data_IF_367977993122
#
_entry.id   IF_367977993122
#
_cell.length_a   1.000
_cell.length_b   1.000
_cell.length_c   1.000
_cell.angle_alpha   90.00
_cell.angle_beta   90.00
_cell.angle_gamma   90.00
#
_symmetry.space_group_name_H-M   'P 1'
#
loop_
_entity.id
_entity.type
_entity.pdbx_description
1 polymer ?
#
# COMPACT_ATOMS: atom_id res chain seq x y z
N UNK A 1 -21.18 -9.04 -19.33
CA UNK A 1 -19.61 -9.35 -18.96
C UNK A 1 -18.94 -9.54 -17.01
N UNK A 2 -20.31 -9.94 -16.67
CA UNK A 2 -20.38 -10.52 -15.36
C UNK A 2 -20.02 -9.79 -14.32
N UNK A 3 -18.90 -8.52 -14.91
CA UNK A 3 -18.50 -8.14 -13.86
C UNK A 3 -19.67 -6.94 -12.84
N UNK A 4 -19.24 -6.83 -11.46
CA UNK A 4 -20.25 -6.40 -10.90
C UNK A 4 -20.31 -4.41 -10.87
N UNK A 5 -21.02 -4.01 -10.93
CA UNK A 5 -21.17 -2.43 -11.19
C UNK A 5 -20.74 -2.41 -9.85
N UNK A 6 -20.00 -1.08 -9.85
CA UNK A 6 -18.86 -0.56 -8.70
C UNK A 6 -19.76 0.33 -7.86
N UNK A 7 -20.54 -0.16 -6.67
CA UNK A 7 -21.17 0.26 -5.62
C UNK A 7 -20.68 1.31 -5.00
N UNK A 8 -19.97 2.38 -5.13
CA UNK A 8 -19.57 3.51 -4.25
C UNK A 8 -18.24 4.30 -5.06
N UNK A 9 -18.33 4.68 -6.62
CA UNK A 9 -17.46 5.10 -6.92
C UNK A 9 -16.40 6.36 -6.52
N UNK A 10 -16.57 7.23 -5.53
CA UNK A 10 -16.31 8.30 -5.09
C UNK A 10 -15.30 8.01 -3.89
N UNK A 11 -15.46 6.44 -3.24
CA UNK A 11 -14.64 5.61 -2.06
C UNK A 11 -13.96 4.84 -2.87
N UNK A 12 -13.83 4.63 -3.98
CA UNK A 12 -13.10 3.78 -4.92
C UNK A 12 -11.88 4.94 -5.21
N UNK A 13 -12.26 5.95 -5.98
CA UNK A 13 -11.27 7.10 -6.16
C UNK A 13 -10.37 7.19 -4.99
N UNK A 14 -11.26 7.87 -4.31
CA UNK A 14 -10.71 8.49 -2.87
C UNK A 14 -9.36 7.21 -2.03
N UNK A 15 -9.83 5.77 -2.62
CA UNK A 15 -8.80 4.98 -1.85
C UNK A 15 -7.71 4.58 -2.97
N UNK A 16 -8.43 4.97 -4.47
CA UNK A 16 -6.65 4.84 -5.10
C UNK A 16 -6.05 5.52 -5.13
N UNK A 17 -6.39 6.66 -5.26
CA UNK A 17 -5.49 8.20 -4.90
C UNK A 17 -4.64 8.13 -3.74
N UNK A 18 -5.33 7.95 -2.33
CA UNK A 18 -4.55 7.78 -1.10
C UNK A 18 -3.48 6.41 -1.13
N UNK A 19 -4.09 5.40 -2.27
CA UNK A 19 -3.30 4.00 -1.85
C UNK A 19 -1.93 4.42 -2.90
N UNK A 20 -2.23 5.51 -4.02
CA UNK A 20 -1.10 5.97 -4.92
C UNK A 20 -0.32 6.94 -4.31
N UNK A 21 -0.72 7.60 -3.74
CA UNK A 21 0.12 8.19 -2.77
C UNK A 21 0.77 8.14 -1.57
N UNK A 22 0.20 6.76 -0.80
CA UNK A 22 1.10 6.12 -0.01
C UNK A 22 2.33 5.29 -0.89
N UNK A 23 1.84 4.46 -1.89
CA UNK A 23 2.89 3.70 -2.49
C UNK A 23 4.11 4.59 -3.04
N UNK A 24 4.03 5.94 -3.45
CA UNK A 24 4.57 6.81 -4.36
C UNK A 24 5.88 7.40 -3.28
N UNK A 25 5.06 7.71 -1.69
CA UNK A 25 6.06 7.79 -0.63
C UNK A 25 6.86 6.29 -0.13
N UNK A 26 6.36 5.46 -0.07
CA UNK A 26 7.10 4.34 -0.31
C UNK A 26 8.32 4.05 -1.13
N UNK A 27 8.29 4.25 -2.47
CA UNK A 27 8.92 4.29 -3.33
C UNK A 27 10.33 5.30 -2.97
N UNK A 28 9.83 6.59 -2.64
CA UNK A 28 10.53 8.37 -1.80
C UNK A 28 11.35 7.95 -1.07
N UNK A 29 10.93 6.94 0.14
CA UNK A 29 11.49 6.37 1.61
C UNK A 29 12.51 5.29 0.87
N UNK A 30 12.44 4.98 0.16
CA UNK A 30 13.20 3.84 -0.32
C UNK A 30 14.56 4.44 -1.21
N UNK A 31 13.96 5.59 -1.95
CA UNK A 31 15.19 5.73 -3.01
C UNK A 31 15.78 6.69 -2.33
N UNK A 32 15.63 7.58 -1.20
CA UNK A 32 16.36 8.27 -0.08
C UNK A 32 17.45 7.72 0.72
N UNK A 33 16.82 6.54 0.79
CA UNK A 33 17.57 5.61 2.23
C UNK A 33 18.75 4.91 1.04
N UNK A 34 18.23 4.73 -0.13
CA UNK A 34 19.48 4.36 -0.70
C UNK A 34 20.83 5.25 -1.33
N UNK A 35 21.63 4.60 -1.75
CA UNK A 35 22.73 5.04 -2.22
C UNK A 35 23.29 5.08 -3.78
N UNK A 36 22.51 4.12 -4.48
CA UNK A 36 22.40 4.53 -5.75
C UNK A 36 21.31 4.01 -6.68
N UNK A 37 20.70 4.30 -7.96
CA UNK A 37 19.26 4.24 -8.31
C UNK A 37 19.43 2.09 -8.50
N UNK A 38 20.51 1.84 -8.33
CA UNK A 38 20.17 0.27 -8.61
C UNK A 38 20.40 -0.19 -7.13
N UNK A 39 20.55 -0.01 -6.23
CA UNK A 39 20.26 -0.35 -5.09
C UNK A 39 18.78 0.21 -4.80
N UNK A 40 18.30 0.80 -5.18
CA UNK A 40 16.88 1.72 -4.93
C UNK A 40 16.00 0.85 -5.36
N UNK A 41 16.05 0.49 -6.55
CA UNK A 41 15.48 -0.78 -7.97
C UNK A 41 15.04 -1.75 -6.66
N UNK A 42 16.24 -2.46 -6.72
CA UNK A 42 16.49 -3.86 -5.72
C UNK A 42 16.14 -3.68 -4.43
N UNK A 43 15.89 -2.48 -3.80
CA UNK A 43 15.31 -2.91 -2.75
C UNK A 43 13.62 -2.73 -2.98
N UNK A 44 13.26 -1.79 -3.70
CA UNK A 44 11.79 -1.93 -3.92
C UNK A 44 11.11 -3.13 -4.56
N UNK A 45 11.81 -3.75 -5.73
CA UNK A 45 11.37 -5.08 -5.88
C UNK A 45 11.56 -5.73 -4.58
N UNK A 46 12.21 -6.31 -3.75
CA UNK A 46 12.69 -7.09 -2.32
C UNK A 46 10.86 -6.63 -1.43
N UNK A 47 10.78 -5.27 -1.44
CA UNK A 47 9.94 -4.84 -0.61
C UNK A 47 8.51 -5.16 -1.57
N UNK A 48 8.09 -4.82 -2.90
CA UNK A 48 7.35 -5.37 -3.67
C UNK A 48 6.80 -7.03 -3.92
N UNK A 49 7.44 -7.50 -3.78
CA UNK A 49 7.24 -9.17 -4.39
C UNK A 49 6.49 -9.86 -2.97
N UNK A 50 6.65 -9.51 -1.77
CA UNK A 50 6.54 -9.95 -0.91
C UNK A 50 4.86 -9.13 -0.55
N UNK A 51 4.55 -7.77 -0.36
CA UNK A 51 3.56 -6.95 -0.21
C UNK A 51 2.44 -7.67 -1.53
N UNK A 52 3.20 -7.68 -2.69
CA UNK A 52 2.10 -8.47 -3.95
C UNK A 52 1.46 -9.71 -3.84
N UNK A 53 2.38 -10.53 -3.10
CA UNK A 53 1.59 -11.98 -2.89
C UNK A 53 0.98 -12.30 -1.77
N UNK A 54 1.11 -11.05 -0.69
CA UNK A 54 0.39 -11.01 0.44
C UNK A 54 -1.04 -10.36 0.09
N UNK A 55 -0.72 -9.14 -0.51
CA UNK A 55 -1.69 -8.25 -0.93
C UNK A 55 -3.11 -8.55 -1.95
N UNK A 56 -3.15 -9.86 -2.51
CA UNK A 56 -3.90 -10.57 -3.24
C UNK A 56 -3.54 -10.09 -4.25
N UNK A 57 -2.16 -10.17 -4.65
CA UNK A 57 -1.86 -10.70 -6.58
C UNK A 57 -1.34 -11.76 -6.62
N UNK A 58 -1.24 -12.53 -5.35
CA UNK A 58 -1.00 -13.56 -5.50
C UNK A 58 -1.92 -14.45 -5.33
N UNK A 59 -1.96 -15.86 -4.45
CA UNK A 59 -2.77 -16.44 -3.89
C UNK A 59 -4.31 -15.48 -3.56
N UNK A 60 -5.43 -16.09 -3.36
CA UNK A 60 -6.53 -15.28 -2.58
C UNK A 60 -6.65 -15.44 -2.02
N UNK A 61 -6.89 -14.57 -1.08
CA UNK A 61 -6.55 -13.33 0.56
C UNK A 61 -7.09 -14.68 1.61
N UNK A 62 -7.97 -15.28 1.34
CA UNK A 62 -9.14 -16.26 2.08
C UNK A 62 -8.47 -17.61 2.20
N UNK A 63 -7.25 -17.94 1.62
CA UNK A 63 -6.48 -19.21 1.71
C UNK A 63 -5.43 -19.12 1.92
N UNK A 64 -5.06 -17.90 2.58
CA UNK A 64 -3.54 -17.37 3.14
C UNK A 64 -3.86 -18.39 4.67
N UNK A 65 -3.18 -19.02 5.27
CA UNK A 65 -2.68 -19.58 6.48
C UNK A 65 -2.49 -17.95 7.39
N UNK A 66 -3.05 -18.50 8.79
CA UNK A 66 -3.33 -16.79 9.86
C UNK A 66 -1.89 -16.35 9.79
N UNK A 67 -0.85 -17.03 9.98
CA UNK A 67 0.32 -16.16 9.96
C UNK A 67 0.89 -14.94 8.60
N UNK A 68 0.44 -15.64 7.55
CA UNK A 68 0.00 -14.63 6.80
C UNK A 68 -0.63 -13.84 6.70
N UNK A 69 -1.78 -13.80 7.09
CA UNK A 69 -2.89 -12.85 7.26
C UNK A 69 -2.09 -11.46 7.93
N UNK A 70 -1.92 -12.28 9.08
CA UNK A 70 -0.75 -11.30 9.76
C UNK A 70 0.27 -10.54 9.13
N UNK A 71 1.42 -10.97 8.24
CA UNK A 71 2.01 -10.65 7.79
C UNK A 71 1.58 -9.26 6.75
N UNK A 72 0.20 -10.04 6.34
CA UNK A 72 -0.51 -9.18 4.89
C UNK A 72 -1.08 -7.84 5.91
N UNK A 73 -1.35 -7.36 6.95
CA UNK A 73 -1.51 -6.83 7.64
C UNK A 73 -0.80 -5.47 8.30
N UNK A 74 0.41 -5.84 7.70
CA UNK A 74 1.43 -5.51 8.47
C UNK A 74 2.05 -4.23 7.04
N UNK A 75 1.44 -4.88 5.51
CA UNK A 75 1.47 -4.28 4.53
C UNK A 75 0.70 -3.12 3.95
N UNK A 76 0.86 -2.01 3.68
CA UNK A 76 0.71 -1.23 2.69
C UNK A 76 -0.51 -1.21 1.72
N UNK A 77 0.17 -2.25 1.22
CA UNK A 77 -0.54 -2.86 -0.09
C UNK A 77 -1.87 -3.82 -0.06
N UNK A 78 -2.00 -4.59 1.09
CA UNK A 78 -2.97 -5.03 1.93
C UNK A 78 -4.26 -3.95 1.91
N UNK A 79 -4.14 -2.67 2.47
CA UNK A 79 -5.05 -2.08 2.75
C UNK A 79 -5.43 -1.09 1.43
N UNK A 80 -4.44 -0.59 0.96
CA UNK A 80 -5.38 -0.30 -0.67
C UNK A 80 -5.76 -1.52 -1.35
N UNK A 81 -5.58 -2.34 -1.34
CA UNK A 81 -6.64 -3.61 -2.16
C UNK A 81 -7.65 -3.47 -1.30
N UNK A 82 -7.98 -3.25 -0.32
CA UNK A 82 -9.61 -3.58 0.81
C UNK A 82 -9.95 -2.66 0.72
N UNK A 83 -8.97 -1.08 0.54
CA UNK A 83 -10.18 -0.08 0.38
C UNK A 83 -10.87 0.31 -0.75
N UNK A 84 -10.00 -0.39 -1.62
CA UNK A 84 -10.58 -0.46 -3.53
C UNK A 84 -12.06 -1.42 -3.36
N UNK A 85 -11.51 -2.50 -2.78
CA UNK A 85 -12.81 -3.55 -2.95
C UNK A 85 -13.73 -3.34 -2.45
N UNK A 86 -13.83 -2.95 -1.05
CA UNK A 86 -14.63 -3.00 -0.21
C UNK A 86 -16.02 -2.06 -1.00
N UNK A 87 -16.04 -0.78 -1.36
CA UNK A 87 -16.47 -0.20 -1.66
C UNK A 87 -16.72 -0.18 -2.97
N UNK A 88 -16.35 -1.49 -3.85
CA UNK A 88 -16.65 -1.61 -5.44
C UNK A 88 -17.79 -3.15 -4.76
N UNK A 89 -17.06 -3.84 -4.04
CA UNK A 89 -18.52 -4.78 -4.18
C UNK A 89 -19.38 -4.67 -3.19
N UNK A 90 -19.53 -3.70 -2.33
CA UNK A 90 -20.56 -3.71 -1.61
C UNK A 90 -20.10 -4.51 -0.29
N UNK A 91 -18.99 -4.83 0.09
CA UNK A 91 -18.56 -5.93 1.36
C UNK A 91 -18.26 -4.81 2.53
N UNK A 92 -17.94 -3.42 2.38
CA UNK A 92 -17.61 -2.93 3.48
C UNK A 92 -17.68 -1.19 2.90
N UNK A 93 -17.21 -0.74 3.69
CA UNK A 93 -16.71 0.78 3.30
C UNK A 93 -14.86 1.70 2.89
N UNK A 94 -14.23 -0.08 3.50
CA UNK A 94 -13.17 0.52 3.08
C UNK A 94 -12.39 1.71 4.25
N UNK A 95 -13.25 2.55 5.23
CA UNK A 95 -13.10 3.12 6.34
C UNK A 95 -11.50 3.16 7.39
N UNK A 96 -11.33 1.91 7.69
CA UNK A 96 -10.69 1.54 8.60
C UNK A 96 -9.32 1.31 7.73
N UNK A 97 -9.18 0.63 6.65
CA UNK A 97 -8.16 0.31 5.72
C UNK A 97 -7.72 2.00 4.92
N UNK A 98 -8.72 3.39 4.52
CA UNK A 98 -7.98 4.38 4.48
C UNK A 98 -7.56 5.21 5.72
N UNK A 99 -8.49 4.86 7.03
CA UNK A 99 -7.43 4.99 8.04
C UNK A 99 -5.75 4.90 8.76
N UNK A 100 -5.36 3.32 8.23
CA UNK A 100 -4.41 3.00 8.22
C UNK A 100 -3.44 3.39 7.09
N UNK A 101 -3.87 3.56 5.85
CA UNK A 101 -2.93 4.37 4.79
C UNK A 101 -3.21 5.68 5.04
N UNK A 102 -3.71 6.49 5.58
CA UNK A 102 -3.39 7.76 6.63
C UNK A 102 -1.94 7.73 7.51
N UNK A 103 -2.40 6.79 8.22
CA UNK A 103 -1.35 6.61 8.88
C UNK A 103 -0.20 6.07 8.02
N UNK A 104 0.00 5.34 7.23
CA UNK A 104 1.58 5.15 6.79
C UNK A 104 2.18 6.09 5.97
N UNK A 105 1.07 7.07 5.11
CA UNK A 105 1.45 8.51 4.76
C UNK A 105 2.50 9.11 5.47
N UNK A 106 1.12 9.25 6.31
CA UNK A 106 1.92 10.22 7.53
C UNK A 106 3.56 10.11 7.62
N UNK A 107 3.85 8.44 8.21
CA UNK A 107 4.76 7.87 8.61
C UNK A 107 6.13 7.93 7.55
N UNK A 108 5.69 7.81 6.73
CA UNK A 108 6.53 7.98 5.28
C UNK A 108 7.02 9.45 5.26
N UNK A 109 6.01 10.39 4.76
CA UNK A 109 6.41 11.66 4.85
C UNK A 109 7.36 12.15 5.87
N UNK A 110 7.07 11.94 7.24
CA UNK A 110 7.90 12.50 8.77
C UNK A 110 9.41 11.30 8.37
N UNK A 111 9.22 10.14 7.91
CA UNK A 111 10.86 9.51 7.32
C UNK A 111 11.26 10.36 6.49
N UNK A 112 10.55 10.81 5.19
CA UNK A 112 11.23 11.32 4.05
C UNK A 112 11.56 12.81 4.49
N UNK A 113 11.36 13.99 5.33
CA UNK A 113 11.50 14.80 6.52
C UNK A 113 12.68 14.91 6.68
N UNK A 114 12.74 13.43 7.57
CA UNK A 114 14.17 13.34 8.61
C UNK A 114 15.17 12.86 7.68
N UNK A 115 15.05 12.01 6.16
CA UNK A 115 15.87 11.81 5.90
C UNK A 115 16.47 12.97 4.82
N UNK A 116 15.97 13.89 4.51
CA UNK A 116 16.48 15.14 3.85
C UNK A 116 17.38 16.23 4.85
N UNK A 117 16.90 16.34 5.70
CA UNK A 117 17.46 16.80 7.32
C UNK A 117 18.42 16.47 7.23
N UNK A 118 18.72 14.64 7.33
CA UNK A 118 19.87 14.58 7.70
C UNK A 118 21.19 14.44 6.62
N UNK A 119 20.93 14.86 5.23
CA UNK A 119 21.68 14.97 4.45
C UNK A 119 22.48 16.28 4.44
N UNK A 120 24.11 16.09 3.55
CA UNK A 120 24.73 17.39 4.27
C UNK A 120 24.96 17.76 2.88
N UNK A 121 24.84 19.11 2.89
CA UNK A 121 24.10 19.98 1.79
C UNK A 121 25.92 20.01 0.92
#
# INVERSE_FOLDING_TARGET
YGIPVVQNLPRVILAFTLGMATMVVLGVVLGLASRTARSAQALGMLAFLPMWLLGGGGPPVGVLSDAMKTAADLTPLSHVTAAIREPWLGTGTGWGHLGVLVGFLAVGLAVVAVQLRRRPN
#
